data_IF_040424392274
#
_entry.id   IF_040424392274
#
_cell.length_a   1.000
_cell.length_b   1.000
_cell.length_c   1.000
_cell.angle_alpha   90.00
_cell.angle_beta   90.00
_cell.angle_gamma   90.00
#
_symmetry.space_group_name_H-M   'P 1'
#
loop_
_entity.id
_entity.type
_entity.pdbx_description
1 polymer ?
#
# COMPACT_ATOMS: atom_id res chain seq x y z
N UNK A 1 -12.85 18.99 15.95
CA UNK A 1 -13.48 17.69 16.49
C UNK A 1 -14.40 17.22 15.34
N UNK A 2 -14.35 16.34 14.20
CA UNK A 2 -15.55 16.45 13.07
C UNK A 2 -16.35 15.19 12.83
N UNK A 3 -17.21 15.06 13.58
CA UNK A 3 -18.18 14.51 12.69
C UNK A 3 -18.39 12.94 12.17
N UNK A 4 -17.53 11.91 12.53
CA UNK A 4 -17.73 10.38 12.08
C UNK A 4 -18.71 10.28 12.72
N UNK A 5 -20.32 10.54 11.77
CA UNK A 5 -21.63 9.82 12.51
C UNK A 5 -22.24 8.82 11.22
N UNK A 6 -22.02 8.21 10.35
CA UNK A 6 -22.36 7.57 9.60
C UNK A 6 -21.18 5.87 9.90
N UNK A 7 -22.01 4.55 10.30
CA UNK A 7 -21.58 3.83 9.68
C UNK A 7 -20.99 3.30 8.61
N UNK A 8 -19.53 3.41 8.13
CA UNK A 8 -18.98 2.77 6.97
C UNK A 8 -18.35 3.68 6.12
N UNK A 9 -18.60 5.19 6.52
CA UNK A 9 -17.99 6.28 6.49
C UNK A 9 -16.66 6.59 6.42
N UNK A 10 -16.12 6.56 5.59
CA UNK A 10 -14.18 6.71 5.99
C UNK A 10 -13.88 8.30 5.60
N UNK A 11 -13.75 9.85 5.99
CA UNK A 11 -12.98 10.73 5.60
C UNK A 11 -11.41 9.93 5.84
N UNK A 12 -10.98 10.50 4.72
CA UNK A 12 -9.25 10.12 4.77
C UNK A 12 -9.11 11.79 4.23
N UNK A 13 -7.62 12.00 5.22
CA UNK A 13 -7.31 13.30 4.85
C UNK A 13 -6.11 13.66 3.83
N UNK A 14 -6.03 14.80 3.37
CA UNK A 14 -5.11 15.39 2.58
C UNK A 14 -3.37 14.61 3.24
N UNK A 15 -3.42 14.63 4.04
CA UNK A 15 -1.62 14.27 4.60
C UNK A 15 -2.04 12.61 5.34
N UNK A 16 -3.11 11.77 5.01
CA UNK A 16 -3.88 10.84 5.16
C UNK A 16 -3.48 9.46 3.68
N UNK A 17 -3.55 8.07 4.18
CA UNK A 17 -3.81 6.92 3.14
C UNK A 17 -4.83 5.99 4.41
N UNK A 18 -5.89 5.49 3.18
CA UNK A 18 -6.60 4.84 3.86
C UNK A 18 -6.57 3.10 3.54
N UNK A 19 -5.69 2.30 4.27
CA UNK A 19 -5.76 0.87 3.79
C UNK A 19 -6.77 0.06 4.05
N UNK A 20 -7.15 -0.61 3.55
CA UNK A 20 -8.35 -1.78 3.06
C UNK A 20 -8.24 -2.91 3.77
N UNK A 21 -8.98 -3.41 4.85
CA UNK A 21 -9.13 -4.98 5.24
C UNK A 21 -10.25 -5.51 5.01
N UNK A 22 -10.53 -6.56 4.11
CA UNK A 22 -11.76 -6.90 3.87
C UNK A 22 -11.95 -8.47 4.46
N UNK A 23 -13.04 -8.33 5.62
CA UNK A 23 -13.14 -9.34 6.60
C UNK A 23 -13.32 -11.22 6.20
N UNK A 24 -14.47 -10.45 4.86
CA UNK A 24 -15.10 -12.17 4.57
C UNK A 24 -15.11 -11.96 3.15
N UNK A 25 -14.58 -13.57 2.36
CA UNK A 25 -14.54 -13.67 1.23
C UNK A 25 -14.22 -15.22 0.91
N UNK A 26 -13.42 -15.33 -0.34
CA UNK A 26 -12.35 -15.95 -0.88
C UNK A 26 -11.01 -15.86 0.06
N UNK A 27 -10.46 -16.73 0.67
CA UNK A 27 -9.27 -16.70 1.02
C UNK A 27 -7.73 -16.48 0.11
N UNK A 28 -7.36 -16.08 0.77
CA UNK A 28 -5.78 -15.70 -0.28
C UNK A 28 -5.10 -16.48 -0.41
N UNK A 29 -4.85 -16.92 -1.61
CA UNK A 29 -3.79 -17.95 -2.08
C UNK A 29 -2.56 -17.79 -0.59
N UNK A 30 -1.95 -19.00 -0.19
CA UNK A 30 -1.04 -19.39 0.88
C UNK A 30 0.37 -18.44 0.56
N UNK A 31 0.42 -18.43 -1.02
CA UNK A 31 2.00 -17.50 -1.46
C UNK A 31 1.41 -15.97 -1.44
N UNK A 32 1.02 -15.71 -1.03
CA UNK A 32 0.24 -14.01 -1.06
C UNK A 32 0.39 -13.65 0.27
N UNK A 33 0.78 -12.13 0.64
CA UNK A 33 -0.18 -11.15 1.62
C UNK A 33 -0.34 -10.25 1.44
N UNK A 34 -0.72 -9.57 -0.05
CA UNK A 34 -1.60 -9.04 -0.79
C UNK A 34 -2.93 -9.64 -1.68
N UNK A 35 -4.23 -8.84 -1.25
CA UNK A 35 -5.22 -9.46 -2.07
C UNK A 35 -5.44 -8.12 -3.47
N UNK A 36 -5.24 -8.99 -4.53
CA UNK A 36 -5.54 -8.05 -5.64
C UNK A 36 -7.33 -8.14 -6.25
N UNK A 37 -7.74 -8.93 -6.21
CA UNK A 37 -9.06 -9.57 -6.83
C UNK A 37 -10.44 -9.43 -5.84
N UNK A 38 -10.15 -8.67 -4.67
CA UNK A 38 -11.24 -9.05 -3.42
C UNK A 38 -11.31 -10.01 -2.58
N UNK A 39 -10.32 -10.89 -2.51
CA UNK A 39 -9.91 -12.19 -1.79
C UNK A 39 -9.86 -11.39 -0.51
N UNK A 40 -9.74 -11.95 0.41
CA UNK A 40 -10.09 -12.11 1.97
C UNK A 40 -8.53 -11.52 2.36
N UNK A 41 -8.59 -10.50 3.67
CA UNK A 41 -6.99 -9.56 3.98
C UNK A 41 -6.71 -8.02 3.53
N UNK A 42 -5.91 -7.69 3.45
CA UNK A 42 -5.11 -6.84 3.24
C UNK A 42 -6.01 -6.31 1.68
N UNK A 43 -5.79 -5.43 1.03
CA UNK A 43 -6.27 -4.93 0.08
C UNK A 43 -4.85 -3.93 -0.63
N UNK A 44 -4.92 -4.49 -1.91
CA UNK A 44 -3.89 -3.67 -2.29
C UNK A 44 -3.66 -2.13 -2.95
N UNK A 45 -5.04 -2.24 -3.28
CA UNK A 45 -5.60 -0.60 -3.33
C UNK A 45 -5.69 0.04 -1.98
N UNK A 46 -5.44 1.32 -2.36
CA UNK A 46 -5.90 2.09 -1.14
C UNK A 46 -6.95 2.83 -1.54
N UNK A 47 -7.59 3.51 -0.41
CA UNK A 47 -7.77 5.07 -0.57
C UNK A 47 -7.49 6.30 -0.31
N UNK A 48 -7.64 7.08 -1.15
CA UNK A 48 -6.68 8.64 -0.97
C UNK A 48 -7.37 9.06 -0.24
N UNK A 49 -7.00 10.90 -0.05
CA UNK A 49 -8.14 11.93 0.65
C UNK A 49 -9.49 11.57 -0.13
N UNK A 50 -10.55 12.37 0.35
CA UNK A 50 -11.88 12.24 0.49
C UNK A 50 -12.36 11.45 1.21
N UNK A 51 -14.23 11.83 1.24
CA UNK A 51 -15.08 10.80 1.18
C UNK A 51 -15.10 9.60 1.10
N UNK A 52 -15.31 8.19 1.81
CA UNK A 52 -15.55 6.58 0.90
C UNK A 52 -16.87 5.86 2.26
N UNK A 53 -16.85 5.41 1.13
CA UNK A 53 -17.86 4.23 2.07
C UNK A 53 -17.66 3.04 1.70
N UNK A 54 -17.64 2.24 3.05
CA UNK A 54 -17.19 0.91 2.73
C UNK A 54 -17.75 0.43 4.01
N UNK A 55 -18.56 -0.79 3.64
CA UNK A 55 -19.38 -2.06 4.33
C UNK A 55 -18.74 -1.78 5.63
N UNK A 56 -19.20 -1.76 6.95
CA UNK A 56 -18.29 -2.35 8.21
C UNK A 56 -18.71 -3.53 8.56
N UNK A 57 -19.73 -4.32 7.80
CA UNK A 57 -19.41 -5.49 7.84
C UNK A 57 -18.36 -6.39 7.50
N UNK A 58 -18.08 -5.77 5.92
CA UNK A 58 -17.09 -6.36 5.37
C UNK A 58 -16.12 -6.16 5.26
N UNK A 59 -16.03 -4.90 5.74
CA UNK A 59 -14.39 -4.47 5.72
C UNK A 59 -14.03 -3.31 6.62
N UNK A 60 -12.89 -3.45 7.12
CA UNK A 60 -11.93 -2.31 8.11
C UNK A 60 -11.33 -1.47 7.33
N UNK A 61 -11.34 -0.47 7.26
CA UNK A 61 -10.16 0.61 6.63
C UNK A 61 -9.47 1.28 8.01
N UNK A 62 -8.16 0.99 8.19
CA UNK A 62 -7.23 1.82 8.78
C UNK A 62 -6.65 2.95 8.75
N UNK A 63 -6.50 4.19 8.51
CA UNK A 63 -6.38 5.28 8.50
C UNK A 63 -4.60 5.50 8.88
N UNK A 64 -4.06 5.94 7.96
CA UNK A 64 -2.48 6.54 8.18
C UNK A 64 -1.97 7.59 7.55
N UNK A 65 -0.92 8.15 8.19
CA UNK A 65 -0.02 9.04 7.52
C UNK A 65 0.23 9.14 6.48
N UNK A 66 0.48 9.64 5.45
CA UNK A 66 1.30 9.73 4.00
C UNK A 66 2.38 10.09 4.62
N UNK A 67 3.47 9.70 4.22
CA UNK A 67 4.97 8.85 4.43
C UNK A 67 5.46 10.95 3.82
N UNK A 68 5.96 11.54 4.65
CA UNK A 68 7.30 12.41 4.32
C UNK A 68 7.99 12.39 3.83
N UNK A 69 8.95 12.61 3.15
CA UNK A 69 11.14 12.54 2.62
C UNK A 69 10.78 13.74 3.01
N UNK A 70 11.53 14.01 3.92
CA UNK A 70 12.68 16.17 3.42
C UNK A 70 13.36 15.73 2.29
N UNK A 71 13.67 17.09 1.97
CA UNK A 71 15.11 17.38 1.48
C UNK A 71 16.32 16.63 1.19
N UNK A 72 16.68 16.81 2.12
CA UNK A 72 18.26 16.09 2.75
C UNK A 72 18.11 14.13 3.16
N UNK A 73 16.89 13.82 2.84
CA UNK A 73 16.20 12.33 2.82
C UNK A 73 16.23 11.70 2.33
N UNK A 74 15.95 10.61 2.49
CA UNK A 74 15.66 9.10 1.19
C UNK A 74 14.52 8.51 2.11
N UNK A 75 13.92 7.51 1.23
CA UNK A 75 12.80 6.90 1.74
C UNK A 75 13.37 5.20 0.82
N UNK A 76 13.65 4.45 1.55
CA UNK A 76 14.42 3.04 1.11
C UNK A 76 13.10 2.33 1.13
N UNK A 77 12.75 1.37 0.14
CA UNK A 77 11.87 0.56 0.39
C UNK A 77 11.51 -0.79 0.45
N UNK A 78 11.14 -1.72 0.83
CA UNK A 78 11.32 -2.82 0.82
C UNK A 78 9.57 -3.49 0.67
N UNK A 79 9.44 -4.44 -0.37
CA UNK A 79 8.06 -4.98 -0.93
C UNK A 79 8.28 -6.15 0.05
N UNK A 80 7.07 -6.08 0.45
CA UNK A 80 6.27 -7.46 1.40
C UNK A 80 5.42 -8.77 0.67
N UNK A 81 5.17 -8.27 -0.85
CA UNK A 81 4.26 -9.09 -1.36
C UNK A 81 5.08 -8.71 -2.86
N UNK A 82 5.05 -9.46 -3.86
CA UNK A 82 4.94 -9.85 -5.52
C UNK A 82 5.80 -10.70 -5.74
N UNK A 83 6.68 -10.94 -7.13
CA UNK A 83 6.92 -12.20 -7.42
C UNK A 83 8.11 -12.06 -6.79
N UNK A 84 8.94 -13.61 -6.81
CA UNK A 84 10.47 -13.74 -6.41
C UNK A 84 11.34 -13.43 -6.80
N UNK A 85 12.30 -12.90 -6.49
CA UNK A 85 13.38 -12.45 -6.39
C UNK A 85 14.08 -13.32 -7.54
N UNK A 86 14.53 -12.84 -8.54
CA UNK A 86 15.82 -13.61 -9.60
C UNK A 86 16.96 -14.35 -8.66
N UNK A 87 17.52 -15.70 -8.61
CA UNK A 87 18.52 -16.43 -8.12
C UNK A 87 19.93 -15.00 -8.03
N UNK A 88 20.39 -15.08 -6.82
CA UNK A 88 21.42 -14.28 -7.06
C UNK A 88 21.21 -12.72 -7.05
N UNK A 89 19.94 -12.22 -6.86
CA UNK A 89 19.47 -10.76 -7.00
C UNK A 89 18.94 -10.54 -5.31
N UNK A 90 19.77 -9.38 -5.21
CA UNK A 90 18.92 -9.11 -3.36
C UNK A 90 18.66 -8.43 -3.36
N UNK A 91 18.28 -7.37 -4.57
CA UNK A 91 17.18 -6.00 -4.96
C UNK A 91 16.31 -6.87 -6.00
N UNK A 92 14.99 -6.24 -4.98
CA UNK A 92 13.93 -5.88 -6.68
C UNK A 92 14.29 -5.28 -8.05
N UNK A 93 13.39 -5.46 -9.02
CA UNK A 93 13.70 -4.19 -10.29
C UNK A 93 12.76 -3.17 -10.31
N UNK A 94 13.15 -2.26 -10.41
CA UNK A 94 12.59 -0.77 -10.89
C UNK A 94 11.05 -0.95 -11.51
N UNK A 95 9.90 -0.43 -10.91
CA UNK A 95 8.72 -0.67 -11.86
C UNK A 95 8.36 0.83 -11.48
N UNK A 96 8.60 1.07 -13.23
CA UNK A 96 7.69 2.72 -13.21
C UNK A 96 6.41 3.12 -12.95
N UNK A 97 5.56 2.08 -13.57
CA UNK A 97 4.03 2.12 -13.61
C UNK A 97 3.57 2.48 -12.28
N UNK A 98 4.29 2.05 -11.14
CA UNK A 98 3.54 2.00 -9.82
C UNK A 98 3.51 3.43 -9.14
N UNK A 99 3.34 4.54 -10.17
CA UNK A 99 3.79 6.41 -9.35
C UNK A 99 4.28 6.14 -7.60
N UNK A 100 6.19 5.76 -7.77
CA UNK A 100 6.79 5.80 -6.70
C UNK A 100 6.47 4.85 -5.76
N UNK A 101 5.49 3.67 -6.19
CA UNK A 101 5.29 2.46 -4.54
C UNK A 101 3.61 3.45 -4.30
N UNK A 102 2.82 4.02 -4.88
CA UNK A 102 1.94 4.62 -4.42
C UNK A 102 0.68 3.59 -5.01
N UNK A 103 0.92 3.05 -6.46
CA UNK A 103 -0.42 2.21 -6.96
C UNK A 103 1.06 0.66 -6.90
N UNK A 104 0.15 0.30 -5.65
CA UNK A 104 0.21 -1.04 -5.25
C UNK A 104 0.23 -1.92 -6.56
N UNK A 105 -0.50 -1.80 -7.20
CA UNK A 105 -1.76 -2.98 -8.03
C UNK A 105 -0.87 -2.71 -8.75
N UNK A 106 -0.43 -1.44 -9.96
CA UNK A 106 0.34 -1.39 -11.08
C UNK A 106 2.21 -2.20 -10.25
N UNK A 107 2.14 -1.76 -9.32
CA UNK A 107 3.56 -2.56 -8.68
C UNK A 107 3.52 -4.30 -9.23
N UNK A 108 2.09 -4.72 -8.51
CA UNK A 108 2.48 -6.24 -8.58
C UNK A 108 2.23 -6.47 -10.25
N UNK A 109 1.00 -6.43 -10.84
CA UNK A 109 1.01 -6.40 -12.41
C UNK A 109 1.84 -6.29 -13.42
N UNK A 110 2.84 -5.46 -12.90
CA UNK A 110 4.14 -5.43 -13.67
C UNK A 110 5.40 -5.99 -13.35
N UNK A 111 4.89 -7.06 -12.02
CA UNK A 111 6.23 -7.79 -12.00
C UNK A 111 7.28 -7.42 -11.07
N UNK A 112 6.58 -6.69 -10.01
CA UNK A 112 7.10 -5.85 -8.79
C UNK A 112 7.46 -7.47 -8.17
N UNK A 113 8.70 -7.31 -7.42
CA UNK A 113 9.46 -8.70 -6.93
C UNK A 113 9.39 -8.05 -4.84
N UNK A 114 9.07 -9.21 -4.49
CA UNK A 114 8.86 -8.94 -3.20
C UNK A 114 10.92 -9.10 -2.97
N UNK A 115 10.70 -8.34 -1.41
CA UNK A 115 12.36 -7.74 -1.20
C UNK A 115 12.80 -6.50 -0.79
N UNK A 116 13.89 -6.07 -1.05
CA UNK A 116 14.69 -4.32 -1.03
C UNK A 116 14.47 -4.46 -2.29
N UNK A 117 13.94 -3.06 -2.69
CA UNK A 117 13.98 -2.30 -3.86
C UNK A 117 14.68 -1.07 -4.45
N UNK A 118 15.07 -1.25 -5.38
CA UNK A 118 16.53 -0.66 -6.26
C UNK A 118 15.54 0.99 -6.36
N UNK A 119 14.60 0.99 -6.38
CA UNK A 119 13.87 2.41 -6.65
C UNK A 119 13.36 2.91 -4.90
N UNK A 120 13.59 4.59 -5.19
CA UNK A 120 13.86 5.13 -3.87
C UNK A 120 12.80 5.73 -4.12
N UNK A 121 12.59 6.45 -2.48
CA UNK A 121 11.47 7.58 -2.23
C UNK A 121 12.13 8.64 -2.37
N UNK A 122 12.21 10.56 -2.84
CA UNK A 122 13.13 11.58 -2.91
C UNK A 122 11.96 12.26 -2.23
N UNK A 123 12.35 13.35 -2.15
CA UNK A 123 11.23 14.52 -1.31
C UNK A 123 10.28 14.53 -1.83
N UNK A 124 9.14 14.67 -1.16
CA UNK A 124 7.99 14.42 -1.53
C UNK A 124 7.09 13.75 -0.77
N UNK A 125 5.66 13.60 -0.42
CA UNK A 125 4.77 12.96 0.44
C UNK A 125 3.90 12.18 -0.18
N UNK A 126 4.11 10.73 -0.09
CA UNK A 126 3.85 9.26 -0.78
C UNK A 126 2.64 8.13 0.12
N UNK A 127 1.26 8.15 -0.77
CA UNK A 127 0.37 7.89 0.15
C UNK A 127 0.69 5.98 -0.28
N UNK A 128 1.73 5.60 0.61
CA UNK A 128 1.99 3.82 0.27
C UNK A 128 1.20 3.06 1.27
N UNK A 129 0.70 2.10 0.51
CA UNK A 129 0.16 0.75 1.16
C UNK A 129 1.11 -0.02 2.35
N UNK A 130 1.13 0.72 2.97
CA UNK A 130 2.47 -0.22 4.49
C UNK A 130 1.96 -1.41 4.94
N UNK A 131 0.79 -2.05 4.34
CA UNK A 131 1.03 -3.51 4.31
C UNK A 131 1.56 -3.90 3.13
N UNK A 132 1.78 -3.56 2.35
CA UNK A 132 2.34 -3.96 0.93
C UNK A 132 3.96 -3.67 1.21
N UNK A 133 4.11 -2.60 1.16
CA UNK A 133 5.61 -2.04 1.45
C UNK A 133 6.15 -1.60 3.04
N UNK A 134 7.21 -1.74 3.16
CA UNK A 134 7.96 -0.88 4.25
C UNK A 134 8.55 -0.16 3.36
N UNK A 135 8.85 1.40 4.42
CA UNK A 135 9.92 2.60 4.07
C UNK A 135 10.49 2.95 5.26
N UNK A 136 11.94 2.98 4.97
CA UNK A 136 12.65 3.23 5.89
C UNK A 136 13.20 4.53 5.49
N UNK A 137 13.30 5.77 6.67
CA UNK A 137 13.63 7.01 5.89
C UNK A 137 15.08 7.06 6.38
N UNK A 138 16.34 7.78 5.85
CA UNK A 138 17.37 7.89 5.96
C UNK A 138 18.13 9.09 5.53
#
# INVERSE_FOLDING_TARGET
MAIDRAPGVYVISQDEVGIVYKKFGSPLPSNRQIALNGEMGWQVDTLGPGRHFRSPLTYQVVKQKAIQIDKDEIGLVTAKDGASLATGKIFGKVVEECDDFQDGRAFIKNGGQRGRQLGILRNGIYRINTKLFSVEIR
#
